data_IF_329228307351
#
_entry.id   IF_329228307351
#
_cell.length_a   1.000
_cell.length_b   1.000
_cell.length_c   1.000
_cell.angle_alpha   90.00
_cell.angle_beta   90.00
_cell.angle_gamma   90.00
#
_symmetry.space_group_name_H-M   'P 1'
#
loop_
_entity.id
_entity.type
_entity.pdbx_description
1 polymer ?
#
# COMPACT_ATOMS: atom_id res chain seq x y z
N UNK A 1 -14.30 -14.46 10.47
CA UNK A 1 -13.87 -12.84 9.27
C UNK A 1 -12.97 -13.50 8.24
N UNK A 2 -11.67 -13.90 8.70
CA UNK A 2 -10.68 -14.56 7.30
C UNK A 2 -11.06 -15.27 6.88
N UNK A 3 -12.51 -16.46 6.94
CA UNK A 3 -12.48 -16.93 5.72
C UNK A 3 -13.14 -16.14 4.34
N UNK A 4 -13.59 -14.37 4.18
CA UNK A 4 -14.10 -13.86 3.67
C UNK A 4 -12.54 -12.77 3.07
N UNK A 5 -11.31 -13.20 3.41
CA UNK A 5 -10.22 -12.31 3.24
C UNK A 5 -10.04 -11.93 1.96
N UNK A 6 -10.13 -12.66 1.12
CA UNK A 6 -10.26 -12.38 -0.53
C UNK A 6 -11.62 -11.80 -0.89
N UNK A 7 -12.51 -10.83 -0.36
CA UNK A 7 -13.85 -10.17 -0.63
C UNK A 7 -12.83 -8.79 -0.14
N UNK A 8 -13.30 -7.90 -1.40
CA UNK A 8 -13.27 -6.66 -1.36
C UNK A 8 -13.51 -5.71 -0.16
N UNK A 9 -14.61 -6.27 0.06
CA UNK A 9 -15.32 -5.37 1.49
C UNK A 9 -15.35 -6.16 2.40
N UNK A 10 -14.10 -6.55 2.75
CA UNK A 10 -13.40 -7.29 4.22
C UNK A 10 -13.58 -5.95 4.82
N UNK A 11 -13.83 -5.62 6.08
CA UNK A 11 -13.43 -4.30 7.00
C UNK A 11 -12.73 -4.92 8.08
N UNK A 12 -11.44 -4.04 7.50
CA UNK A 12 -10.21 -4.02 8.24
C UNK A 12 -10.23 -3.50 9.64
N UNK A 13 -10.92 -2.49 10.08
CA UNK A 13 -11.27 -1.13 11.14
C UNK A 13 -11.97 -2.92 12.05
N UNK A 14 -12.94 -3.21 11.59
CA UNK A 14 -13.87 -4.66 12.63
C UNK A 14 -12.85 -5.74 12.79
N UNK A 15 -11.66 -6.00 11.79
CA UNK A 15 -10.99 -6.86 12.35
C UNK A 15 -9.76 -6.92 13.09
N UNK A 16 -8.98 -5.80 13.25
CA UNK A 16 -8.76 -4.88 14.31
C UNK A 16 -8.82 -4.66 15.36
N UNK A 17 -10.24 -4.19 15.87
CA UNK A 17 -11.18 -4.37 17.02
C UNK A 17 -10.86 -5.97 17.49
N UNK A 18 -11.38 -7.14 16.51
CA UNK A 18 -11.58 -7.94 17.20
C UNK A 18 -10.04 -8.47 17.27
N UNK A 19 -8.92 -8.53 16.97
CA UNK A 19 -7.79 -8.80 17.19
C UNK A 19 -6.90 -7.64 18.17
N UNK A 20 -7.63 -7.18 18.61
CA UNK A 20 -7.09 -6.28 19.51
C UNK A 20 -5.76 -5.31 19.34
N UNK A 21 -5.95 -5.03 17.95
CA UNK A 21 -4.65 -3.95 17.10
C UNK A 21 -3.81 -4.81 16.70
N UNK A 22 -3.84 -6.32 16.77
CA UNK A 22 -3.15 -7.07 15.89
C UNK A 22 -3.69 -7.57 14.88
N UNK A 23 -4.61 -6.39 13.73
CA UNK A 23 -4.60 -7.16 12.57
C UNK A 23 -3.83 -7.10 11.82
N UNK A 24 -2.84 -6.81 11.33
CA UNK A 24 -1.60 -6.73 10.33
C UNK A 24 -0.74 -8.33 10.56
N UNK A 25 -0.54 -8.35 12.26
CA UNK A 25 0.33 -9.96 12.06
C UNK A 25 -0.82 -10.79 11.59
N UNK A 26 -1.95 -10.87 12.53
CA UNK A 26 -2.91 -11.61 12.28
C UNK A 26 -3.33 -12.36 11.18
N UNK A 27 -3.34 -10.89 9.95
CA UNK A 27 -3.71 -11.01 8.48
C UNK A 27 -2.49 -11.93 7.72
N UNK A 28 -1.22 -11.61 7.74
CA UNK A 28 -0.06 -11.57 7.02
C UNK A 28 0.15 -12.98 7.40
N UNK A 29 0.28 -13.47 8.52
CA UNK A 29 0.36 -14.90 9.03
C UNK A 29 -1.11 -15.86 8.21
N UNK A 30 -2.18 -15.14 8.62
CA UNK A 30 -2.97 -16.19 7.60
C UNK A 30 -3.03 -16.45 6.15
N UNK A 31 -2.51 -14.84 5.37
CA UNK A 31 -2.41 -14.88 3.63
C UNK A 31 -1.50 -16.08 4.05
N UNK A 32 0.01 -16.21 4.55
CA UNK A 32 0.97 -16.79 4.16
C UNK A 32 0.88 -18.73 4.03
N UNK A 33 0.24 -18.53 5.22
CA UNK A 33 -0.63 -20.47 5.61
C UNK A 33 -1.80 -20.50 3.81
N UNK A 34 -2.51 -19.56 3.61
CA UNK A 34 -3.34 -19.84 2.61
C UNK A 34 -3.22 -19.83 1.10
N UNK A 35 -1.82 -19.22 1.23
CA UNK A 35 -1.49 -18.83 -0.41
C UNK A 35 0.12 -20.19 -0.22
N UNK A 36 0.12 -21.11 1.17
CA UNK A 36 0.65 -21.96 0.75
C UNK A 36 2.58 -21.74 1.10
N UNK A 37 2.94 -20.59 1.51
CA UNK A 37 4.38 -19.65 1.19
C UNK A 37 4.92 -20.04 3.03
N UNK A 38 3.99 -21.24 3.65
CA UNK A 38 5.08 -21.51 4.93
C UNK A 38 5.56 -22.57 4.70
N UNK A 39 4.76 -23.17 4.28
CA UNK A 39 5.36 -24.93 3.66
C UNK A 39 6.41 -24.89 2.60
N UNK A 40 6.24 -23.79 1.71
CA UNK A 40 6.79 -23.46 0.70
C UNK A 40 7.98 -23.15 0.65
N UNK A 41 8.12 -22.18 1.30
CA UNK A 41 9.58 -21.84 1.86
C UNK A 41 10.21 -22.44 3.22
N UNK A 42 9.73 -23.25 4.24
CA UNK A 42 9.92 -23.94 5.27
C UNK A 42 9.97 -23.00 6.26
N UNK A 43 9.11 -22.02 6.51
CA UNK A 43 9.34 -20.98 6.78
C UNK A 43 9.15 -21.30 8.63
N UNK A 44 9.99 -20.75 9.85
CA UNK A 44 9.81 -20.81 11.10
C UNK A 44 8.55 -20.48 11.42
N UNK A 45 7.23 -20.61 11.89
CA UNK A 45 6.38 -20.05 12.36
C UNK A 45 6.29 -19.01 13.43
N UNK A 46 7.26 -19.40 14.74
CA UNK A 46 7.73 -18.85 15.51
C UNK A 46 8.60 -17.76 15.31
N UNK A 47 9.95 -17.38 14.72
CA UNK A 47 10.24 -16.47 13.68
C UNK A 47 9.33 -15.72 12.74
N UNK A 48 8.63 -16.10 12.29
CA UNK A 48 7.76 -15.33 11.44
C UNK A 48 7.00 -14.45 12.22
N UNK A 49 6.07 -15.22 12.80
CA UNK A 49 5.31 -14.20 14.30
C UNK A 49 6.06 -13.07 14.96
N UNK A 50 7.09 -13.18 15.12
CA UNK A 50 8.12 -12.57 15.48
C UNK A 50 8.66 -11.65 14.70
N UNK A 51 8.60 -11.77 13.80
CA UNK A 51 8.91 -10.78 12.89
C UNK A 51 8.37 -9.91 12.25
N UNK A 52 6.93 -10.33 12.18
CA UNK A 52 5.68 -9.42 11.87
C UNK A 52 5.54 -8.62 12.71
N UNK A 53 5.69 -9.06 14.58
CA UNK A 53 5.25 -8.48 15.56
C UNK A 53 6.15 -7.35 15.55
N UNK A 54 7.63 -7.31 15.24
CA UNK A 54 8.85 -6.16 15.06
C UNK A 54 8.19 -5.28 14.21
N UNK A 55 7.75 -5.60 13.09
CA UNK A 55 7.13 -4.84 11.79
C UNK A 55 5.64 -4.18 12.41
N UNK A 56 5.02 -4.71 13.07
CA UNK A 56 4.19 -3.83 13.57
C UNK A 56 4.40 -2.94 14.66
N UNK A 57 4.96 -3.41 15.66
CA UNK A 57 5.20 -2.60 15.81
C UNK A 57 6.14 -1.07 15.69
N UNK A 58 6.94 -1.43 14.70
CA UNK A 58 7.68 -0.28 14.25
C UNK A 58 6.52 0.99 13.36
N UNK A 59 5.31 0.24 13.30
CA UNK A 59 4.12 1.23 13.19
C UNK A 59 3.80 2.08 14.17
N UNK A 60 3.60 3.57 13.51
CA UNK A 60 3.06 4.50 14.50
C UNK A 60 1.97 4.67 15.04
N UNK A 61 1.43 3.91 15.99
CA UNK A 61 -0.19 3.47 16.44
C UNK A 61 -0.81 4.94 16.80
N UNK A 62 -0.48 6.15 17.04
CA UNK A 62 -0.50 7.24 16.83
C UNK A 62 -1.35 7.93 16.07
N UNK A 63 -0.60 7.94 14.56
CA UNK A 63 -0.90 8.26 13.61
C UNK A 63 -2.49 8.02 12.94
N UNK A 64 -3.29 8.75 12.36
CA UNK A 64 -4.48 8.60 12.47
C UNK A 64 -4.35 7.77 11.19
N UNK A 65 -3.72 7.60 10.49
CA UNK A 65 -3.65 6.98 9.02
C UNK A 65 -2.45 6.11 8.84
N UNK A 66 -1.26 6.98 8.58
CA UNK A 66 -0.09 5.86 8.41
C UNK A 66 0.21 4.95 9.67
N UNK A 67 -0.50 3.92 9.90
CA UNK A 67 -0.25 3.11 11.32
C UNK A 67 -0.54 1.70 10.39
N UNK A 68 0.04 0.38 11.80
CA UNK A 68 0.18 -0.55 11.16
C UNK A 68 -1.78 -1.19 10.16
N UNK A 69 -2.73 -0.40 11.02
CA UNK A 69 -4.58 -1.00 10.34
C UNK A 69 -4.25 -0.36 9.05
N UNK A 70 -3.45 0.37 8.24
CA UNK A 70 -3.58 0.80 6.87
C UNK A 70 -2.35 -0.10 6.33
N UNK A 71 -1.43 -0.53 7.20
CA UNK A 71 -0.76 -1.42 6.31
C UNK A 71 -1.53 -3.07 6.08
N UNK A 72 -2.41 -3.45 6.90
CA UNK A 72 -3.19 -4.15 7.18
C UNK A 72 -3.95 -4.78 5.95
N UNK A 73 -4.89 -3.15 5.50
CA UNK A 73 -5.06 -2.72 4.92
C UNK A 73 -4.98 -2.99 3.22
N UNK A 74 -3.83 -2.63 2.92
CA UNK A 74 -3.21 -2.32 1.65
C UNK A 74 -2.49 -3.63 0.85
N UNK A 75 -2.19 -4.74 2.40
CA UNK A 75 -1.84 -6.02 2.59
C UNK A 75 -3.22 -7.26 1.85
N UNK A 76 -4.65 -6.49 2.74
CA UNK A 76 -5.67 -7.40 2.17
C UNK A 76 -6.08 -6.97 0.58
N UNK A 77 -5.85 -5.69 -0.32
CA UNK A 77 -6.02 -5.50 -0.69
C UNK A 77 -4.60 -5.54 -2.65
N UNK A 78 -3.99 -5.73 -1.99
CA UNK A 78 -2.77 -6.58 -2.79
C UNK A 78 -2.93 -7.93 -2.53
N UNK A 79 -3.47 -8.92 -1.27
CA UNK A 79 -3.85 -10.22 -1.63
C UNK A 79 -5.21 -10.15 -3.15
N UNK A 80 -6.17 -9.08 -2.74
CA UNK A 80 -6.96 -9.52 -3.87
C UNK A 80 -6.51 -9.29 -5.22
N UNK A 81 -5.74 -8.25 -5.58
CA UNK A 81 -5.09 -8.71 -6.55
C UNK A 81 -4.05 -9.24 -7.26
N UNK A 82 -3.29 -10.00 -6.27
CA UNK A 82 -2.91 -10.98 -6.53
C UNK A 82 -3.56 -12.22 -6.77
N UNK A 83 -5.12 -12.31 -6.68
CA UNK A 83 -5.75 -13.50 -6.78
C UNK A 83 -6.41 -13.29 -8.11
N UNK A 84 -6.62 -12.52 -8.94
CA UNK A 84 -7.01 -11.96 -9.86
C UNK A 84 -6.85 -12.83 -11.41
N UNK A 85 -7.45 -13.39 -12.09
CA UNK A 85 -7.22 -14.68 -12.89
C UNK A 85 -5.68 -14.58 -13.36
N UNK A 86 -5.63 -13.64 -14.60
CA UNK A 86 -4.57 -12.92 -15.46
C UNK A 86 -3.27 -13.04 -14.89
N UNK A 87 -3.14 -12.95 -13.54
CA UNK A 87 -2.08 -12.88 -12.77
C UNK A 87 -1.81 -14.04 -11.98
N UNK A 88 -2.45 -14.02 -11.36
CA UNK A 88 -2.65 -15.66 -9.92
C UNK A 88 -1.95 -16.83 -11.11
N UNK A 89 -2.29 -17.14 -12.17
CA UNK A 89 -1.92 -18.24 -13.57
C UNK A 89 -0.13 -17.84 -13.91
N UNK A 90 0.45 -16.47 -13.53
CA UNK A 90 1.94 -16.07 -13.71
C UNK A 90 2.61 -16.13 -12.35
N UNK A 91 1.89 -15.99 -11.19
CA UNK A 91 2.61 -15.92 -10.14
C UNK A 91 3.56 -16.76 -9.57
N UNK A 92 4.67 -16.59 -9.43
CA UNK A 92 5.71 -17.99 -8.31
C UNK A 92 5.15 -17.39 -7.04
N UNK A 93 5.53 -18.46 -6.20
CA UNK A 93 5.38 -18.28 -4.73
C UNK A 93 6.26 -17.21 -4.01
N UNK A 94 7.63 -17.15 -4.83
CA UNK A 94 8.46 -15.65 -4.59
C UNK A 94 7.44 -14.52 -4.78
N UNK A 95 7.01 -14.23 -5.79
CA UNK A 95 6.14 -13.23 -6.32
C UNK A 95 5.19 -12.60 -5.27
N UNK A 96 4.08 -13.88 -5.03
CA UNK A 96 3.36 -13.91 -3.88
C UNK A 96 3.80 -13.31 -3.06
N UNK A 97 5.21 -14.12 -1.52
CA UNK A 97 5.76 -13.31 -0.81
C UNK A 97 6.19 -11.83 -0.57
N UNK A 98 6.73 -12.03 -2.02
CA UNK A 98 7.20 -10.05 -2.07
C UNK A 98 6.24 -8.97 -1.83
N UNK A 99 5.17 -9.43 -2.85
CA UNK A 99 3.74 -8.59 -3.04
C UNK A 99 2.90 -8.41 -1.81
N UNK A 100 3.34 -9.77 -0.81
CA UNK A 100 2.54 -9.42 0.39
C UNK A 100 3.82 -9.01 1.63
N UNK A 101 4.67 -9.11 1.46
CA UNK A 101 5.76 -8.47 2.65
C UNK A 101 5.76 -6.83 2.18
N UNK A 102 5.81 -6.76 0.95
CA UNK A 102 6.17 -5.02 0.37
C UNK A 102 5.35 -4.19 0.80
N UNK A 103 3.55 -4.96 0.62
CA UNK A 103 2.26 -4.18 1.49
C UNK A 103 2.25 -3.95 2.38
N UNK A 104 2.41 -5.29 3.53
CA UNK A 104 3.17 -4.97 4.83
C UNK A 104 3.54 -4.32 5.49
N UNK A 105 5.00 -3.79 4.86
CA UNK A 105 5.80 -3.14 5.19
C UNK A 105 6.05 -1.79 4.58
N UNK A 106 5.59 -1.27 3.44
CA UNK A 106 5.50 -0.10 2.77
C UNK A 106 5.70 1.20 3.83
N UNK A 107 5.26 1.33 4.45
CA UNK A 107 4.79 2.54 5.54
C UNK A 107 5.52 2.24 7.15
N UNK A 108 6.64 1.19 7.02
CA UNK A 108 7.15 1.17 8.22
C UNK A 108 7.92 2.12 9.21
N UNK A 109 7.67 2.75 10.23
CA UNK A 109 8.63 3.83 10.74
C UNK A 109 8.03 5.40 10.37
N UNK A 110 7.20 5.14 9.51
CA UNK A 110 6.02 6.38 8.82
C UNK A 110 5.97 7.58 10.03
N UNK A 111 6.66 8.79 10.20
CA UNK A 111 6.61 9.78 10.80
C UNK A 111 5.50 10.33 11.21
N UNK A 112 4.15 10.13 9.95
CA UNK A 112 3.11 11.08 10.13
C UNK A 112 3.37 12.21 9.77
N UNK A 113 4.18 12.51 8.66
CA UNK A 113 4.73 13.77 8.27
C UNK A 113 4.67 13.68 6.55
N UNK A 114 4.76 14.39 5.49
CA UNK A 114 5.19 14.12 4.25
C UNK A 114 6.96 14.69 4.08
N UNK A 115 7.26 13.96 2.74
CA UNK A 115 8.57 14.10 2.70
C UNK A 115 9.01 15.72 2.34
N UNK A 116 8.01 16.54 1.79
CA UNK A 116 8.49 17.93 2.11
C UNK A 116 8.76 18.37 3.21
N UNK A 117 7.97 18.55 4.62
CA UNK A 117 8.21 18.34 5.75
C UNK A 117 9.16 17.73 6.28
N UNK A 118 9.89 17.09 6.14
CA UNK A 118 11.04 15.96 6.49
C UNK A 118 12.63 16.81 6.23
N UNK A 119 11.97 17.63 5.13
CA UNK A 119 13.24 18.02 3.82
C UNK A 119 13.14 19.77 4.85
N UNK A 120 12.16 20.59 4.52
CA UNK A 120 12.37 21.62 5.49
C UNK A 120 12.77 21.95 7.11
N UNK A 121 12.20 20.52 7.80
CA UNK A 121 12.84 20.36 9.12
C UNK A 121 14.34 19.64 8.69
N UNK A 122 15.01 19.27 8.54
CA UNK A 122 16.05 18.72 8.32
C UNK A 122 16.52 16.94 8.81
N UNK A 123 15.11 16.48 8.74
CA UNK A 123 14.74 15.37 9.62
C UNK A 123 16.00 14.80 8.79
N UNK A 124 16.69 13.42 9.69
CA UNK A 124 17.33 12.22 9.33
C UNK A 124 16.85 11.35 8.37
N UNK A 125 15.27 11.11 8.39
CA UNK A 125 14.98 10.73 7.85
C UNK A 125 14.34 10.91 6.13
N UNK A 126 14.62 12.29 5.84
CA UNK A 126 14.85 13.33 5.04
C UNK A 126 15.44 11.99 3.57
N UNK A 127 16.70 10.99 3.92
CA UNK A 127 17.07 10.50 3.02
C UNK A 127 16.17 9.06 3.22
N UNK A 128 15.39 8.68 2.28
CA UNK A 128 14.48 7.79 2.39
C UNK A 128 14.40 6.94 3.52
N UNK A 129 13.07 7.08 4.04
CA UNK A 129 12.65 5.91 5.35
C UNK A 129 12.89 4.46 5.22
N UNK A 130 13.01 3.74 3.81
CA UNK A 130 13.47 2.24 2.84
C UNK A 130 15.04 2.24 3.28
N UNK A 131 15.75 2.82 4.22
CA UNK A 131 17.33 1.93 4.12
C UNK A 131 17.29 1.59 5.31
N UNK A 132 16.55 1.06 6.17
CA UNK A 132 16.32 0.50 7.62
C UNK A 132 15.73 -0.94 7.91
N UNK A 133 15.07 -1.26 6.78
CA UNK A 133 14.36 -2.76 6.79
C UNK A 133 14.85 -3.31 6.42
N UNK A 134 15.43 -4.59 7.06
CA UNK A 134 16.18 -6.21 6.11
C UNK A 134 15.42 -7.01 6.80
N UNK A 135 14.37 -7.90 6.12
CA UNK A 135 13.56 -9.10 6.63
C UNK A 135 14.97 -9.97 7.00
N UNK A 136 15.22 -10.64 8.02
CA UNK A 136 16.14 -11.79 7.79
C UNK A 136 15.34 -13.16 7.37
N UNK A 137 13.55 -13.35 6.74
CA UNK A 137 13.49 -14.72 6.84
C UNK A 137 13.71 -15.23 5.15
N UNK A 138 14.37 -14.39 4.32
CA UNK A 138 14.43 -14.91 3.35
C UNK A 138 16.15 -14.02 2.89
N UNK A 139 16.67 -14.76 3.45
CA UNK A 139 18.51 -13.83 4.07
C UNK A 139 19.21 -14.07 2.37
N UNK A 140 18.60 -13.56 1.28
CA UNK A 140 19.35 -13.25 -0.27
C UNK A 140 19.23 -11.69 -0.23
N UNK A 141 20.22 -11.44 -0.74
CA UNK A 141 20.51 -9.75 -1.22
C UNK A 141 19.28 -9.72 -2.29
N UNK A 142 18.50 -10.80 -3.03
CA UNK A 142 18.30 -10.35 -4.54
C UNK A 142 16.56 -10.15 -3.59
N UNK A 143 16.47 -10.85 -3.05
CA UNK A 143 14.84 -10.76 -1.92
C UNK A 143 14.85 -9.43 -1.43
N UNK A 144 15.66 -8.54 -0.81
CA UNK A 144 15.62 -7.43 0.01
C UNK A 144 15.74 -6.31 -1.44
N UNK A 145 16.06 -6.52 -2.12
CA UNK A 145 16.54 -5.50 -3.79
C UNK A 145 14.94 -5.31 -4.12
N UNK A 146 14.43 -6.78 -4.68
CA UNK A 146 12.86 -6.85 -5.01
C UNK A 146 12.06 -6.01 -3.98
N UNK A 147 11.98 -6.41 -2.82
CA UNK A 147 11.14 -5.42 -1.84
C UNK A 147 11.16 -3.84 -1.95
N UNK A 148 12.91 -3.65 -1.53
CA UNK A 148 13.06 -2.12 -1.58
C UNK A 148 12.39 -1.59 -3.20
N UNK A 149 12.52 -2.52 -4.47
CA UNK A 149 11.57 -1.43 -5.72
C UNK A 149 10.41 -1.72 -5.50
N UNK A 150 9.37 -2.69 -4.71
CA UNK A 150 8.49 -2.81 -4.63
C UNK A 150 7.56 -1.26 -3.45
N UNK A 151 8.56 -1.21 -2.59
CA UNK A 151 8.51 -0.35 -1.35
C UNK A 151 8.51 1.21 -2.44
N UNK A 152 9.93 1.51 -2.91
CA UNK A 152 9.98 2.49 -3.40
C UNK A 152 9.03 3.00 -4.51
N UNK A 153 7.92 2.28 -4.88
CA UNK A 153 7.10 2.37 -6.38
C UNK A 153 6.14 3.04 -5.34
N UNK A 154 5.50 2.69 -4.43
CA UNK A 154 4.54 3.43 -3.57
C UNK A 154 4.74 5.17 -3.61
N UNK A 155 5.59 5.37 -3.94
CA UNK A 155 6.16 7.20 -3.67
C UNK A 155 5.36 7.54 -4.94
N UNK A 156 4.62 8.29 -4.15
CA UNK A 156 3.65 9.20 -4.68
C UNK A 156 4.11 10.48 -5.75
N UNK A 157 5.15 10.84 -5.55
CA UNK A 157 5.98 11.70 -6.10
C UNK A 157 6.52 11.13 -7.20
N UNK A 158 6.72 10.01 -7.88
CA UNK A 158 6.85 9.23 -8.86
C UNK A 158 5.80 8.69 -9.68
N UNK A 159 4.63 8.94 -9.01
CA UNK A 159 3.47 8.13 -9.70
C UNK A 159 3.11 8.40 -11.31
N UNK A 160 3.47 9.50 -11.78
CA UNK A 160 3.63 9.70 -13.33
C UNK A 160 4.39 8.86 -13.92
N UNK A 161 5.81 8.69 -13.46
CA UNK A 161 7.28 7.96 -14.25
C UNK A 161 5.99 5.85 -14.72
N UNK A 162 5.69 5.24 -13.49
CA UNK A 162 4.93 4.66 -13.30
C UNK A 162 3.87 4.18 -14.31
N UNK A 163 2.97 4.90 -14.51
CA UNK A 163 1.40 5.25 -15.01
C UNK A 163 1.51 4.78 -16.53
N UNK A 164 2.97 6.08 -16.71
CA UNK A 164 3.32 6.13 -18.47
C UNK A 164 4.02 5.44 -19.03
N UNK A 165 4.79 4.33 -17.88
CA UNK A 165 5.49 2.75 -18.22
C UNK A 165 4.24 2.09 -18.84
N UNK A 166 3.27 2.10 -17.74
CA UNK A 166 2.25 1.03 -17.60
C UNK A 166 1.05 1.47 -19.09
N UNK A 167 1.10 2.76 -19.44
CA UNK A 167 0.53 2.70 -20.57
C UNK A 167 0.79 2.56 -21.80
N UNK A 168 2.16 2.74 -22.03
CA UNK A 168 3.18 2.50 -23.01
C UNK A 168 3.11 0.83 -23.39
N UNK A 169 3.02 0.12 -22.42
CA UNK A 169 3.07 -1.70 -22.25
C UNK A 169 1.69 -2.00 -22.78
N UNK A 170 0.79 -1.25 -22.56
CA UNK A 170 -0.78 -1.73 -22.64
C UNK A 170 -1.03 -0.95 -24.31
N UNK A 171 -0.77 0.20 -24.89
CA UNK A 171 -0.86 0.24 -26.02
C UNK A 171 0.31 -0.20 -27.07
N UNK A 172 1.06 -0.96 -26.11
CA UNK A 172 2.15 -1.72 -27.17
C UNK A 172 1.86 -3.40 -26.98
N UNK A 173 0.48 -3.25 -26.35
CA UNK A 173 0.57 -5.19 -26.20
C UNK A 173 1.46 -5.84 -26.18
N UNK A 174 2.95 -5.20 -24.70
CA UNK A 174 3.75 -6.38 -25.04
C UNK A 174 4.27 -6.54 -23.61
N UNK A 175 3.45 -6.50 -22.75
CA UNK A 175 3.34 -7.15 -21.09
C UNK A 175 3.10 -8.19 -21.30
N UNK A 176 4.49 -9.30 -20.98
CA UNK A 176 4.23 -10.98 -21.16
C UNK A 176 4.39 -10.84 -19.81
N UNK A 177 3.73 -11.66 -19.24
CA UNK A 177 3.92 -12.31 -17.54
C UNK A 177 4.44 -13.52 -17.32
N UNK A 178 4.92 -13.92 -18.51
CA UNK A 178 6.30 -14.94 -18.07
C UNK A 178 7.31 -14.61 -17.77
N UNK A 179 7.60 -13.02 -18.27
CA UNK A 179 9.17 -12.66 -17.90
C UNK A 179 8.66 -11.52 -16.56
N UNK A 180 9.84 -12.19 -15.79
CA UNK A 180 9.99 -11.74 -14.09
C UNK A 180 9.97 -10.43 -14.06
N UNK A 181 11.03 -9.25 -14.99
CA UNK A 181 10.48 -7.80 -15.29
C UNK A 181 9.20 -7.90 -15.28
N UNK A 182 8.39 -8.40 -15.52
CA UNK A 182 7.11 -7.69 -16.25
C UNK A 182 6.11 -7.78 -15.02
N UNK A 183 6.33 -9.15 -14.57
CA UNK A 183 5.55 -9.67 -13.16
C UNK A 183 5.99 -8.74 -12.18
N UNK A 184 7.44 -8.63 -11.92
CA UNK A 184 8.01 -7.78 -11.08
C UNK A 184 7.23 -5.94 -10.90
N UNK A 185 6.95 -5.83 -12.47
CA UNK A 185 6.34 -4.46 -12.57
C UNK A 185 5.01 -4.41 -12.05
N UNK A 186 4.50 -5.17 -12.87
CA UNK A 186 2.84 -5.51 -12.54
C UNK A 186 2.32 -5.49 -10.72
N UNK A 187 3.11 -5.95 -9.76
CA UNK A 187 3.06 -5.91 -8.64
C UNK A 187 3.28 -4.23 -8.41
N UNK A 188 4.53 -3.82 -8.73
CA UNK A 188 4.74 -2.22 -8.18
C UNK A 188 3.17 -1.63 -8.51
N UNK A 189 2.53 -2.02 -9.74
CA UNK A 189 1.27 -1.29 -10.04
C UNK A 189 0.49 -1.30 -9.23
N UNK A 190 0.24 -2.74 -8.93
CA UNK A 190 -0.33 -3.61 -8.11
C UNK A 190 -0.80 -2.79 -6.93
N UNK A 191 1.16 -2.93 -5.68
CA UNK A 191 0.82 -2.57 -4.84
C UNK A 191 0.73 -1.00 -4.78
N UNK A 192 0.93 -0.15 -6.10
CA UNK A 192 0.43 1.26 -5.74
C UNK A 192 -1.08 1.62 -5.77
N UNK A 193 -2.11 0.82 -6.49
CA UNK A 193 -3.13 0.38 -6.40
C UNK A 193 -3.87 0.35 -5.12
N UNK A 194 -3.59 -0.44 -4.42
CA UNK A 194 -3.24 -0.87 -2.79
C UNK A 194 -3.23 0.16 -2.28
N UNK A 195 -2.14 0.94 -2.54
CA UNK A 195 -1.70 1.86 -1.55
C UNK A 195 -3.00 3.13 -0.83
N UNK A 196 -3.59 3.20 -2.39
CA UNK A 196 -4.42 4.18 -3.02
C UNK A 196 -6.14 3.79 -2.87
N UNK A 197 -6.47 2.54 -2.12
CA UNK A 197 -7.38 1.86 -2.95
C UNK A 197 -8.05 2.83 -1.63
N UNK A 198 -8.56 3.25 -1.35
CA UNK A 198 -9.36 3.51 -0.06
C UNK A 198 -10.72 4.28 -0.66
N UNK A 199 -10.67 5.07 -1.51
CA UNK A 199 -11.81 5.68 -2.20
C UNK A 199 -12.60 4.63 -2.89
N UNK A 200 -12.10 2.97 -3.59
CA UNK A 200 -12.03 1.85 -4.51
C UNK A 200 -13.02 1.38 -3.00
N UNK A 201 -13.06 1.80 -1.51
CA UNK A 201 -13.53 0.45 -1.35
C UNK A 201 -15.18 1.28 -0.94
N UNK A 202 -16.28 0.31 -0.13
CA UNK A 202 -17.54 0.59 -0.08
C UNK A 202 -17.41 1.96 1.11
N UNK A 203 -18.43 2.78 0.39
CA UNK A 203 -18.22 3.97 1.07
C UNK A 203 -18.41 4.62 2.56
N UNK A 204 -18.51 3.43 3.58
CA UNK A 204 -18.58 3.23 4.88
C UNK A 204 -16.79 2.87 5.24
N UNK A 205 -16.14 2.24 4.78
CA UNK A 205 -14.64 2.38 4.69
C UNK A 205 -13.98 3.24 4.37
N UNK A 206 -14.09 3.58 3.17
CA UNK A 206 -13.65 5.03 2.16
C UNK A 206 -14.08 6.07 2.64
N UNK A 207 -14.93 6.50 3.63
CA UNK A 207 -15.18 7.90 4.32
C UNK A 207 -14.23 7.70 5.70
N UNK A 208 -13.83 6.80 6.36
CA UNK A 208 -13.56 6.10 7.54
C UNK A 208 -11.97 6.71 7.12
N UNK A 209 -11.72 6.27 6.14
CA UNK A 209 -10.11 6.37 5.54
C UNK A 209 -9.73 8.23 5.23
N UNK A 210 -10.83 8.40 4.39
CA UNK A 210 -10.68 10.06 4.24
C UNK A 210 -10.94 10.85 5.13
N UNK A 211 -11.77 10.42 6.78
CA UNK A 211 -11.44 11.19 7.93
C UNK A 211 -9.64 10.67 8.67
N UNK A 212 -9.80 9.95 8.38
CA UNK A 212 -8.58 9.56 8.38
C UNK A 212 -7.03 10.06 8.26
N UNK A 213 -7.21 10.11 6.75
CA UNK A 213 -5.99 11.15 5.84
C UNK A 213 -5.93 12.48 6.37
N UNK A 214 -7.32 12.73 6.39
CA UNK A 214 -7.19 14.42 6.02
C UNK A 214 -6.99 14.89 7.62
N UNK A 215 -7.16 14.14 8.91
CA UNK A 215 -6.69 14.06 10.41
C UNK A 215 -5.41 14.28 10.27
N UNK A 216 -4.36 13.58 9.98
CA UNK A 216 -2.91 13.04 9.64
C UNK A 216 -2.54 14.67 8.60
N UNK A 217 -2.78 15.35 7.95
CA UNK A 217 -3.11 16.08 7.02
C UNK A 217 -2.66 17.78 8.10
N UNK A 218 -4.03 17.66 8.62
CA UNK A 218 -3.88 18.74 9.62
C UNK A 218 -3.43 18.79 10.98
N UNK A 219 -3.12 17.55 11.21
CA UNK A 219 -2.49 17.27 12.71
C UNK A 219 -0.68 17.57 12.15
N UNK A 220 -0.17 17.65 10.58
CA UNK A 220 0.91 18.12 10.19
C UNK A 220 1.09 19.84 9.90
N UNK A 221 -0.09 20.43 9.40
CA UNK A 221 -0.42 21.73 9.67
C UNK A 221 -0.29 22.49 10.61
N UNK A 222 -1.15 21.87 11.75
CA UNK A 222 -0.91 22.23 13.13
C UNK A 222 0.70 22.35 13.94
N UNK A 223 1.05 21.72 13.69
CA UNK A 223 3.10 21.52 13.58
C UNK A 223 3.79 22.31 12.29
N UNK A 224 3.27 22.79 11.85
CA UNK A 224 3.77 23.89 10.48
C UNK A 224 3.66 25.16 11.18
N UNK A 225 2.24 25.26 11.87
CA UNK A 225 1.67 26.77 12.20
C UNK A 225 2.50 27.12 13.22
N UNK A 226 2.34 25.88 14.19
CA UNK A 226 3.08 26.04 15.75
C UNK A 226 5.04 26.38 15.38
N UNK A 227 5.74 26.18 14.03
CA UNK A 227 6.97 26.29 14.24
C UNK A 227 6.86 27.71 13.25
N UNK A 228 6.01 28.13 13.01
CA UNK A 228 6.03 29.20 12.05
C UNK A 228 6.61 28.70 10.56
N UNK A 229 6.36 28.06 10.05
CA UNK A 229 6.45 27.29 8.89
C UNK A 229 5.31 27.54 8.28
N UNK A 230 5.89 28.08 6.80
CA UNK A 230 4.80 27.88 5.58
C UNK A 230 3.92 25.92 6.07
N UNK A 231 2.48 26.00 5.94
CA UNK A 231 1.61 25.40 5.43
C UNK A 231 1.60 24.62 3.95
N UNK A 232 1.71 23.15 4.58
CA UNK A 232 1.74 22.64 3.71
C UNK A 232 0.24 22.93 2.84
N UNK A 233 0.12 22.09 0.93
CA UNK A 233 -0.79 22.14 0.32
C UNK A 233 -1.88 21.12 1.43
N UNK A 234 -3.09 21.01 1.28
CA UNK A 234 -4.24 20.08 2.16
C UNK A 234 -3.83 20.35 3.77
N UNK A 235 -3.09 20.90 3.97
CA UNK A 235 -2.56 20.38 5.29
C UNK A 235 -3.54 21.61 6.47
N UNK A 236 -3.87 22.49 6.06
CA UNK A 236 -4.84 23.75 6.34
C UNK A 236 -6.52 23.49 6.67
N UNK A 237 -6.39 23.13 8.28
CA UNK A 237 -8.48 22.67 8.62
C UNK A 237 -9.20 23.70 8.17
N UNK A 238 -9.01 25.31 8.24
CA UNK A 238 -9.70 26.17 8.47
C UNK A 238 -9.91 26.70 7.08
N UNK A 239 -9.02 26.37 5.95
CA UNK A 239 -8.78 26.34 4.08
C UNK A 239 -9.04 25.11 3.80
N UNK A 240 -9.15 24.47 4.10
CA UNK A 240 -9.23 22.54 3.72
C UNK A 240 -10.65 22.29 3.93
N UNK A 241 -11.48 21.37 2.90
CA UNK A 241 -12.35 20.28 3.18
C UNK A 241 -12.10 18.78 3.27
N UNK A 242 -12.68 17.87 4.10
CA UNK A 242 -12.37 16.41 3.36
C UNK A 242 -13.08 16.13 1.90
N UNK A 243 -14.04 16.64 2.12
CA UNK A 243 -14.41 16.73 0.38
C UNK A 243 -13.81 17.27 -0.68
N UNK A 244 -13.22 18.01 -0.72
CA UNK A 244 -12.55 19.20 -1.70
C UNK A 244 -11.80 18.38 -1.62
N UNK A 245 -11.02 17.72 -0.63
CA UNK A 245 -9.21 16.79 -0.66
C UNK A 245 -10.10 15.65 -0.92
N UNK A 246 -10.84 15.09 -1.06
CA UNK A 246 -10.84 13.75 -1.77
C UNK A 246 -11.51 13.73 -2.80
N UNK A 247 -12.40 15.00 -3.72
CA UNK A 247 -12.67 14.79 -4.76
C UNK A 247 -11.26 15.08 -5.79
N UNK A 248 -10.56 16.08 -5.29
CA UNK A 248 -9.10 16.29 -5.68
C UNK A 248 -8.36 14.70 -5.91
N UNK A 249 -7.66 14.27 -4.92
CA UNK A 249 -7.55 12.69 -4.92
C UNK A 249 -8.23 12.08 -5.63
N UNK A 250 -9.37 11.92 -6.11
CA UNK A 250 -9.91 11.46 -6.98
C UNK A 250 -10.10 11.54 -8.39
N UNK A 251 -9.89 12.93 -8.53
CA UNK A 251 -9.14 13.23 -10.10
C UNK A 251 -8.27 13.33 -10.23
N UNK A 252 -6.76 13.37 -9.34
CA UNK A 252 -5.64 13.02 -9.88
C UNK A 252 -5.00 11.60 -9.96
N UNK A 253 -6.28 10.86 -9.19
CA UNK A 253 -6.54 9.68 -9.58
C UNK A 253 -7.04 9.03 -10.53
N UNK A 254 -6.91 9.67 -11.60
CA UNK A 254 -8.03 9.62 -12.87
C UNK A 254 -7.10 9.15 -14.28
N UNK A 255 -6.90 7.89 -14.61
CA UNK A 255 -5.64 7.37 -15.44
C UNK A 255 -6.37 5.93 -16.12
N UNK A 256 -6.44 6.15 -17.92
CA UNK A 256 -6.66 5.18 -19.02
C UNK A 256 -7.95 4.74 -19.05
N UNK A 257 -8.43 5.19 -20.17
CA UNK A 257 -9.69 4.57 -20.96
C UNK A 257 -8.56 3.34 -21.86
N UNK A 258 -8.86 2.19 -22.25
CA UNK A 258 -8.66 1.24 -23.44
C UNK A 258 -9.94 1.22 -24.01
N UNK A 259 -10.15 1.36 -25.29
CA UNK A 259 -11.11 0.82 -26.49
C UNK A 259 -10.38 -0.53 -26.78
N UNK A 260 -10.25 -1.87 -25.99
CA UNK A 260 -10.48 -3.09 -26.33
C UNK A 260 -10.40 -4.24 -25.60
N UNK A 261 -11.10 -5.32 -25.49
CA UNK A 261 -10.67 -6.69 -25.34
C UNK A 261 -10.05 -7.27 -24.08
N UNK A 262 -9.71 -6.69 -23.08
CA UNK A 262 -9.09 -7.44 -22.16
C UNK A 262 -9.43 -7.11 -20.78
N UNK A 263 -10.52 -7.90 -20.22
CA UNK A 263 -11.09 -7.97 -19.02
C UNK A 263 -9.89 -7.93 -18.31
N UNK A 264 -9.04 -7.38 -17.12
CA UNK A 264 -8.05 -7.27 -16.28
C UNK A 264 -8.68 -6.34 -15.31
N UNK A 265 -9.22 -7.05 -14.07
CA UNK A 265 -9.83 -6.57 -12.92
C UNK A 265 -8.89 -5.60 -12.07
N UNK A 266 -8.17 -5.28 -12.29
CA UNK A 266 -7.23 -4.12 -12.27
C UNK A 266 -8.00 -3.03 -12.34
N UNK A 267 -8.68 -2.75 -13.52
CA UNK A 267 -9.04 -1.80 -13.72
C UNK A 267 -9.93 -0.97 -12.83
N UNK A 268 -10.74 -1.25 -11.80
CA UNK A 268 -11.95 -0.86 -10.28
C UNK A 268 -10.93 0.21 -10.08
N UNK A 269 -10.05 1.10 -10.65
CA UNK A 269 -9.44 2.50 -10.32
C UNK A 269 -9.71 3.62 -11.35
N UNK A 270 -10.73 2.97 -12.32
CA UNK A 270 -10.93 3.78 -12.78
C UNK A 270 -12.11 4.21 -13.85
N UNK A 271 -13.24 5.28 -13.83
CA UNK A 271 -14.50 4.78 -14.27
C UNK A 271 -14.95 6.38 -14.26
N UNK A 272 -16.03 6.73 -15.19
CA UNK A 272 -16.45 8.34 -15.53
C UNK A 272 -17.82 7.69 -16.33
N UNK A 273 -18.95 7.86 -15.18
CA UNK A 273 -20.17 7.98 -15.59
C UNK A 273 -20.24 9.68 -16.22
N UNK A 274 -20.95 9.82 -17.15
CA UNK A 274 -21.70 10.97 -17.80
C UNK A 274 -20.63 12.43 -19.03
#
# INVERSE_FOLDING_TARGET
MLSKVGTWNFDIFLFDRLTNGNSLVTLVIHLFNISGLIHHFQLDVVKLHRFLSMVQEDYHSQNPYHNAIHAADVTQAMYCYLKEPKLAEHLSPLDVFLGLMAAAAHDVDHPGVNQPFLIKTRHHLASSVLTRWRPPLLCRQDVEQQLGSLILATDISRQNEFLLTFREHLDHQDLDLQLAEHRHFILQIALKCADVCNPCRIWKLSRQWSERVCEEFYRQGDLEKRFDLEISPLCDQQADSVSAIQIGEFRGFRIIKSDSNLEFNIYLIFNVAT
#
